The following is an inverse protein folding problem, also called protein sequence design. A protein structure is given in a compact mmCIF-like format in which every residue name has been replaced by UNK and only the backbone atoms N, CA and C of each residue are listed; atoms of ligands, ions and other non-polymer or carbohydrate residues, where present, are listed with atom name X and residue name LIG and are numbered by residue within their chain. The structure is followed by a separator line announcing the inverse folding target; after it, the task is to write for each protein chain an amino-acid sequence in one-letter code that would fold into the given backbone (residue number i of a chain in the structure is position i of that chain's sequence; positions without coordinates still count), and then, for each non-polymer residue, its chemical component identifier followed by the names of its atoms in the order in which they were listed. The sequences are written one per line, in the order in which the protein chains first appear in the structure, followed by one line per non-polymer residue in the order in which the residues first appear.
data_IF_834258599709
#
_entry.id   IF_834258599709
#
_cell.length_a   1.000
_cell.length_b   1.000
_cell.length_c   1.000
_cell.angle_alpha   90.00
_cell.angle_beta   90.00
_cell.angle_gamma   90.00
#
_symmetry.space_group_name_H-M   'P 1'
#
loop_
_entity.id
_entity.type
_entity.pdbx_description
1 polymer ?
#
# COMPACT_ATOMS: atom_id res chain seq x y z
N UNK A 1 27.00 6.22 6.36
CA UNK A 1 26.56 8.15 5.51
C UNK A 1 26.36 7.16 3.76
N UNK A 2 25.74 6.71 3.53
CA UNK A 2 25.06 6.66 1.73
C UNK A 2 24.97 7.62 1.26
N UNK A 3 25.49 8.05 -0.26
CA UNK A 3 24.93 9.13 -0.68
C UNK A 3 23.51 8.51 -2.21
N UNK A 4 22.46 8.81 -2.16
CA UNK A 4 21.22 8.29 -2.47
C UNK A 4 20.56 9.09 -3.33
N UNK A 5 20.55 8.75 -4.78
CA UNK A 5 19.58 9.00 -5.82
C UNK A 5 18.34 8.07 -5.72
N UNK A 6 17.42 8.68 -5.47
CA UNK A 6 15.83 7.46 -5.97
C UNK A 6 15.32 8.55 -6.74
N UNK A 7 15.33 7.73 -8.40
CA UNK A 7 14.63 8.18 -9.62
C UNK A 7 13.04 7.74 -9.59
N UNK A 8 12.63 8.38 -9.21
CA UNK A 8 10.94 7.21 -9.66
C UNK A 8 9.53 8.80 -9.83
N UNK A 9 8.65 8.13 -10.67
CA UNK A 9 7.33 9.06 -11.39
C UNK A 9 6.27 8.84 -10.03
N UNK A 10 6.52 8.28 -8.96
CA UNK A 10 5.91 8.89 -8.02
C UNK A 10 6.18 8.76 -6.44
N UNK A 11 6.11 9.91 -6.58
CA UNK A 11 6.18 10.57 -5.53
C UNK A 11 5.16 12.05 -4.97
N UNK A 12 5.08 12.31 -3.75
CA UNK A 12 4.47 13.51 -3.55
C UNK A 12 5.13 15.11 -4.35
N UNK A 13 3.96 15.79 -4.26
CA UNK A 13 2.27 15.60 -3.56
C UNK A 13 1.70 14.90 -4.36
N UNK A 14 1.72 14.39 -5.26
CA UNK A 14 0.79 13.43 -5.78
C UNK A 14 0.42 12.37 -4.31
N UNK A 15 -0.94 12.09 -4.17
CA UNK A 15 -1.33 11.30 -3.15
C UNK A 15 -1.29 9.65 -3.48
N UNK A 16 -0.76 8.58 -3.09
CA UNK A 16 -1.36 7.17 -3.59
C UNK A 16 -0.14 6.17 -2.51
N UNK A 17 -0.42 5.10 -2.60
CA UNK A 17 0.52 4.08 -1.85
C UNK A 17 1.89 3.58 -2.32
N UNK A 18 2.36 3.66 -3.36
CA UNK A 18 3.09 4.13 -3.79
C UNK A 18 4.06 5.31 -3.31
N UNK A 19 3.38 6.48 -3.68
CA UNK A 19 4.21 8.04 -3.24
C UNK A 19 4.43 7.71 -1.49
N UNK A 20 3.11 7.27 -0.71
CA UNK A 20 4.05 7.07 0.59
C UNK A 20 4.69 6.03 1.13
N UNK A 21 5.23 4.80 0.20
CA UNK A 21 5.44 4.14 0.50
C UNK A 21 7.22 4.76 0.31
N UNK A 22 7.13 5.34 -1.05
CA UNK A 22 8.59 5.81 -0.84
C UNK A 22 8.84 6.88 0.50
N UNK A 23 8.41 7.75 0.08
CA UNK A 23 8.06 9.02 1.63
C UNK A 23 8.45 8.45 2.61
N UNK A 24 7.79 7.61 3.03
CA UNK A 24 8.02 6.87 4.58
C UNK A 24 9.83 6.26 4.42
N UNK A 25 10.13 5.68 3.60
CA UNK A 25 11.55 5.16 3.64
C UNK A 25 13.08 6.31 3.25
N UNK A 26 12.09 7.40 2.70
CA UNK A 26 12.83 7.95 2.38
C UNK A 26 13.52 9.48 3.92
N UNK A 27 12.15 9.24 4.27
CA UNK A 27 12.14 10.24 5.81
C UNK A 27 13.29 9.27 6.75
N UNK A 28 12.54 8.07 6.18
CA UNK A 28 13.79 7.12 7.64
C UNK A 28 15.41 7.23 7.09
N UNK A 29 15.67 6.70 6.20
CA UNK A 29 16.98 6.43 5.88
C UNK A 29 17.14 8.15 6.13
N UNK A 30 16.62 9.17 5.86
CA UNK A 30 17.39 10.29 6.05
C UNK A 30 17.56 10.34 7.47
N UNK A 31 16.72 10.50 8.34
CA UNK A 31 16.74 10.83 9.73
C UNK A 31 17.71 9.50 10.12
N UNK A 32 18.32 8.55 9.55
CA UNK A 32 19.37 7.35 9.87
C UNK A 32 20.82 8.22 9.56
N UNK A 33 20.76 9.33 8.72
CA UNK A 33 21.82 9.90 8.54
C UNK A 33 22.61 9.55 6.73
N UNK A 34 21.39 9.08 6.27
CA UNK A 34 22.11 9.10 4.90
C UNK A 34 21.91 10.14 4.11
N UNK A 35 22.55 10.91 2.69
CA UNK A 35 22.32 11.92 1.73
C UNK A 35 21.50 11.38 0.90
N UNK A 36 19.85 12.07 0.92
CA UNK A 36 19.19 11.29 -0.42
C UNK A 36 18.29 12.65 -1.33
N UNK A 37 19.03 12.43 -2.71
CA UNK A 37 18.62 13.59 -3.43
C UNK A 37 17.27 12.46 -4.19
N UNK A 38 15.99 13.12 -4.31
CA UNK A 38 15.05 12.73 -5.05
C UNK A 38 14.64 13.38 -6.26
N UNK A 39 14.90 12.52 -7.33
CA UNK A 39 14.70 12.85 -8.70
C UNK A 39 13.38 11.92 -9.55
N UNK A 40 11.96 13.70 -9.50
CA UNK A 40 10.17 12.84 -9.61
C UNK A 40 10.11 14.22 -10.41
N UNK A 41 9.13 13.54 -10.57
CA UNK A 41 7.96 14.71 -11.91
C UNK A 41 7.79 15.61 -11.05
N UNK A 42 6.93 16.91 -11.61
CA UNK A 42 6.62 18.25 -11.58
C UNK A 42 5.41 18.26 -11.04
N UNK A 43 4.45 18.14 -9.69
CA UNK A 43 2.88 17.86 -9.37
C UNK A 43 2.89 19.29 -8.94
N UNK A 44 0.55 19.84 -9.15
CA UNK A 44 0.61 20.52 -8.34
C UNK A 44 0.68 20.72 -6.66
N UNK A 45 1.57 22.15 -6.55
CA UNK A 45 1.96 22.11 -4.97
C UNK A 45 3.66 21.52 -4.88
N UNK A 46 4.11 21.58 -5.86
CA UNK A 46 5.57 20.61 -5.92
C UNK A 46 6.79 21.85 -4.94
N UNK A 47 6.26 23.08 -5.03
CA UNK A 47 7.35 24.10 -4.24
C UNK A 47 7.56 23.95 -3.12
N UNK A 48 5.84 23.72 -2.89
CA UNK A 48 5.71 23.96 -1.04
C UNK A 48 6.48 22.85 -0.15
N UNK A 49 5.75 21.29 -0.95
CA UNK A 49 6.20 20.39 -0.42
C UNK A 49 8.23 20.27 -0.79
N UNK A 50 8.30 20.40 -1.83
CA UNK A 50 10.12 20.92 -1.90
C UNK A 50 10.96 21.34 -0.41
N UNK A 51 10.12 22.80 -0.50
CA UNK A 51 10.68 23.59 0.58
C UNK A 51 10.67 22.73 2.18
N UNK A 52 9.07 22.08 2.26
CA UNK A 52 9.52 21.77 3.59
C UNK A 52 10.42 20.08 3.70
N UNK A 53 10.46 19.69 2.23
CA UNK A 53 11.36 18.41 2.78
C UNK A 53 12.32 18.50 3.38
N UNK A 54 13.20 17.62 4.36
CA UNK A 54 14.39 17.49 4.88
C UNK A 54 15.40 16.83 4.05
N UNK A 55 14.89 16.80 2.81
CA UNK A 55 16.16 16.29 1.77
C UNK A 55 15.90 17.03 0.20
N UNK A 56 17.04 16.77 -0.41
CA UNK A 56 16.86 17.39 -1.57
C UNK A 56 15.69 17.09 -3.11
N UNK A 57 14.89 17.49 -3.31
CA UNK A 57 14.47 17.40 -4.62
C UNK A 57 14.28 18.00 -5.73
N UNK A 58 14.71 17.28 -6.79
CA UNK A 58 14.96 17.55 -8.25
C UNK A 58 13.27 17.34 -8.97
N UNK A 59 13.21 18.44 -9.75
CA UNK A 59 12.03 17.94 -10.22
C UNK A 59 12.39 18.00 -11.95
N UNK A 60 11.46 17.08 -12.40
CA UNK A 60 11.62 16.99 -13.74
C UNK A 60 10.78 18.00 -14.80
N UNK A 61 10.61 18.56 -15.49
CA UNK A 61 9.19 19.36 -15.49
C UNK A 61 8.22 19.25 -16.49
N UNK A 62 7.81 17.51 -16.67
CA UNK A 62 6.78 17.09 -17.29
C UNK A 62 6.35 16.11 -16.30
N UNK A 63 5.17 15.85 -16.52
CA UNK A 63 4.20 14.89 -15.18
C UNK A 63 4.57 13.06 -15.41
N UNK A 64 5.68 13.17 -16.26
CA UNK A 64 5.47 11.70 -16.53
C UNK A 64 7.67 11.12 -16.75
N UNK A 65 8.56 10.92 -16.31
CA UNK A 65 9.57 10.24 -16.40
C UNK A 65 9.39 9.09 -17.32
N UNK A 66 10.26 9.16 -18.91
CA UNK A 66 10.49 7.59 -19.27
C UNK A 66 12.18 7.60 -19.62
N UNK A 67 12.45 6.59 -19.81
CA UNK A 67 13.71 5.89 -20.17
C UNK A 67 14.41 6.76 -21.45
N UNK A 68 13.80 7.71 -21.06
CA UNK A 68 14.54 9.19 -22.59
C UNK A 68 15.42 9.98 -22.40
N UNK A 69 16.17 10.39 -23.52
CA UNK A 69 17.76 10.80 -23.46
C UNK A 69 17.78 12.09 -22.20
N UNK A 70 16.83 13.23 -22.45
CA UNK A 70 16.41 14.02 -21.45
C UNK A 70 16.62 13.65 -19.66
N UNK A 71 15.78 11.85 -19.40
CA UNK A 71 15.72 11.70 -17.91
C UNK A 71 17.10 11.04 -17.40
N UNK A 72 17.80 10.37 -18.73
CA UNK A 72 18.88 9.82 -18.71
C UNK A 72 20.24 10.95 -18.46
N UNK A 73 20.20 12.33 -19.09
CA UNK A 73 21.57 12.90 -19.56
C UNK A 73 21.01 13.85 -17.48
N UNK A 74 19.90 14.08 -17.36
CA UNK A 74 19.91 14.65 -15.94
C UNK A 74 20.10 13.90 -14.76
N UNK A 75 19.72 12.10 -14.68
CA UNK A 75 20.01 11.41 -13.63
C UNK A 75 21.79 11.17 -13.66
N UNK A 76 22.48 11.30 -14.73
CA UNK A 76 23.51 11.35 -14.98
C UNK A 76 24.21 12.46 -14.21
N UNK A 77 23.80 13.66 -14.65
CA UNK A 77 24.71 14.92 -13.96
C UNK A 77 25.03 14.82 -12.68
N UNK A 78 23.27 14.24 -12.08
CA UNK A 78 22.72 14.45 -10.67
C UNK A 78 24.01 13.19 -10.02
N UNK A 79 24.06 12.40 -10.09
CA UNK A 79 25.13 11.32 -10.16
C UNK A 79 26.20 12.15 -9.80
N UNK A 80 27.18 12.77 -10.85
CA UNK A 80 28.18 13.13 -10.89
C UNK A 80 28.55 14.33 -9.90
N UNK A 81 27.44 15.20 -9.93
CA UNK A 81 27.74 16.36 -9.15
C UNK A 81 27.47 16.57 -7.50
N UNK A 82 26.77 15.37 -7.44
CA UNK A 82 26.13 14.55 -5.71
C UNK A 82 27.34 13.78 -5.82
N UNK A 83 28.43 13.23 -6.18
CA UNK A 83 29.20 11.98 -6.26
C UNK A 83 28.01 10.85 -5.64
N UNK A 84 26.85 10.15 -6.12
CA UNK A 84 26.06 9.32 -5.98
C UNK A 84 26.30 8.13 -5.88
N UNK A 85 26.63 7.54 -4.81
CA UNK A 85 27.46 5.97 -4.51
C UNK A 85 25.84 4.93 -5.06
N UNK A 86 24.99 5.20 -4.85
CA UNK A 86 23.75 3.98 -4.84
C UNK A 86 22.50 5.08 -6.35
N UNK A 87 22.08 4.35 -6.49
CA UNK A 87 20.92 4.68 -7.16
C UNK A 87 19.77 3.48 -6.95
N UNK A 88 18.68 4.31 -6.72
CA UNK A 88 17.25 3.55 -5.80
C UNK A 88 16.43 4.00 -7.58
N UNK A 89 15.88 3.39 -8.16
CA UNK A 89 14.54 3.56 -9.12
C UNK A 89 13.49 2.77 -8.03
N UNK A 90 12.73 3.89 -7.70
CA UNK A 90 11.44 3.63 -6.70
C UNK A 90 10.38 2.93 -7.58
N UNK A 91 9.79 3.00 -8.84
CA UNK A 91 9.54 2.23 -9.21
C UNK A 91 10.52 1.07 -10.59
N UNK A 92 10.48 -0.26 -10.75
CA UNK A 92 11.44 -1.16 -11.39
C UNK A 92 11.54 -0.41 -13.33
N UNK A 93 9.64 -0.62 -12.91
CA UNK A 93 9.89 -0.48 -14.96
C UNK A 93 9.18 1.24 -14.99
N UNK A 94 9.19 1.80 -15.80
CA UNK A 94 10.07 1.51 -16.96
C UNK A 94 11.82 1.90 -16.35
N UNK A 95 11.65 2.65 -15.48
CA UNK A 95 12.50 3.66 -15.40
C UNK A 95 13.92 3.11 -15.41
N UNK A 96 14.39 1.80 -14.71
CA UNK A 96 15.24 0.94 -14.13
C UNK A 96 15.97 0.09 -15.73
N UNK A 97 15.56 0.73 -16.41
CA UNK A 97 16.08 0.96 -18.19
C UNK A 97 16.95 1.57 -18.02
N UNK A 98 17.05 2.36 -17.05
CA UNK A 98 18.77 3.36 -17.09
C UNK A 98 19.57 3.01 -16.02
N UNK A 99 19.83 1.68 -15.71
CA UNK A 99 20.32 0.98 -14.51
C UNK A 99 21.60 1.24 -15.13
N UNK A 100 21.93 0.86 -16.71
CA UNK A 100 23.62 0.60 -16.84
C UNK A 100 24.28 2.39 -17.00
N UNK A 101 23.30 2.77 -17.66
CA UNK A 101 23.43 3.97 -17.65
C UNK A 101 23.66 4.86 -15.79
N UNK A 102 23.39 4.83 -15.40
CA UNK A 102 23.43 4.96 -14.23
C UNK A 102 24.62 4.42 -13.40
N UNK A 103 25.16 3.14 -13.49
CA UNK A 103 26.86 2.83 -13.42
C UNK A 103 27.86 3.34 -14.36
N UNK A 104 27.62 3.28 -15.69
CA UNK A 104 28.23 4.48 -16.60
C UNK A 104 29.15 5.89 -16.27
N UNK A 105 27.81 6.51 -15.26
CA UNK A 105 27.64 7.64 -14.92
C UNK A 105 28.19 7.85 -13.18
N UNK A 106 28.97 6.34 -12.74
CA UNK A 106 29.55 6.31 -11.39
C UNK A 106 28.96 5.83 -9.92
N UNK A 107 27.84 5.63 -10.47
CA UNK A 107 27.17 4.71 -9.32
C UNK A 107 27.74 3.03 -9.12
N UNK A 108 27.96 2.86 -8.15
CA UNK A 108 28.25 1.75 -7.61
C UNK A 108 27.38 0.55 -7.55
N UNK A 109 26.31 1.20 -6.89
CA UNK A 109 25.14 0.20 -7.00
C UNK A 109 23.60 0.99 -7.31
N UNK A 110 23.37 -0.53 -7.76
CA UNK A 110 21.49 0.09 -8.48
C UNK A 110 20.33 -0.89 -8.06
N UNK A 111 19.64 -0.35 -7.38
CA UNK A 111 17.96 -0.91 -6.65
C UNK A 111 16.77 -0.17 -7.46
N UNK A 112 16.10 -1.05 -7.69
CA UNK A 112 14.92 -0.92 -8.09
C UNK A 112 13.76 -1.45 -7.51
N UNK A 113 12.73 -1.29 -7.43
CA UNK A 113 11.61 -1.41 -6.02
C UNK A 113 10.18 -2.00 -7.20
N UNK A 114 9.64 -3.08 -6.76
CA UNK A 114 8.04 -3.14 -7.76
C UNK A 114 6.79 -3.22 -7.06
N UNK A 115 5.85 -2.81 -7.12
CA UNK A 115 4.40 -2.46 -6.33
C UNK A 115 3.57 -3.06 -6.95
N UNK A 116 3.87 -3.89 -8.07
CA UNK A 116 2.62 -5.21 -8.54
C UNK A 116 2.32 -4.59 -9.82
N UNK A 117 2.53 -3.52 -10.66
CA UNK A 117 2.12 -3.11 -11.77
C UNK A 117 3.02 -3.83 -13.13
N UNK A 118 4.11 -4.33 -12.32
CA UNK A 118 5.23 -5.09 -13.34
C UNK A 118 4.63 -6.86 -13.59
N UNK A 119 3.69 -6.86 -12.57
CA UNK A 119 2.89 -7.75 -13.44
C UNK A 119 1.59 -7.49 -14.33
N UNK A 120 1.29 -6.69 -14.98
CA UNK A 120 1.08 -6.57 -16.38
C UNK A 120 2.55 -6.72 -17.70
N UNK A 121 3.13 -6.07 -16.78
CA UNK A 121 4.45 -6.10 -17.90
C UNK A 121 4.81 -7.50 -18.26
N UNK A 122 4.72 -8.41 -17.35
CA UNK A 122 5.17 -9.64 -17.53
C UNK A 122 4.49 -10.62 -18.75
N UNK A 123 2.85 -9.85 -18.69
CA UNK A 123 2.60 -10.69 -19.44
C UNK A 123 2.49 -10.57 -21.36
N UNK A 124 3.05 -9.41 -21.42
CA UNK A 124 3.44 -8.92 -22.68
C UNK A 124 4.72 -9.09 -23.14
N UNK A 125 4.86 -9.99 -24.48
CA UNK A 125 6.74 -10.19 -25.12
C UNK A 125 7.81 -9.28 -24.87
N UNK A 126 7.66 -8.03 -25.52
CA UNK A 126 8.14 -7.19 -25.43
C UNK A 126 8.53 -6.52 -24.29
N UNK A 127 7.60 -6.20 -22.96
CA UNK A 127 7.31 -5.51 -21.98
C UNK A 127 8.42 -6.96 -21.07
N UNK A 128 8.37 -8.43 -21.75
CA UNK A 128 9.24 -9.10 -20.60
C UNK A 128 10.32 -8.93 -20.97
N UNK A 129 10.82 -8.88 -22.18
CA UNK A 129 12.51 -8.62 -22.65
C UNK A 129 13.01 -6.97 -21.51
N UNK A 130 12.68 -6.37 -21.39
CA UNK A 130 12.75 -4.74 -20.78
C UNK A 130 12.44 -5.09 -19.43
N UNK A 131 11.65 -6.65 -18.91
CA UNK A 131 12.06 -6.95 -17.20
C UNK A 131 12.98 -7.44 -17.11
N UNK A 132 13.26 -8.44 -18.32
CA UNK A 132 14.46 -9.41 -17.91
C UNK A 132 15.88 -8.38 -18.23
N UNK A 133 16.10 -7.24 -18.81
CA UNK A 133 17.34 -6.36 -18.76
C UNK A 133 17.50 -5.96 -17.62
N UNK A 134 16.15 -4.97 -17.16
CA UNK A 134 16.27 -4.70 -16.10
C UNK A 134 16.50 -5.77 -14.68
N UNK A 135 16.37 -7.18 -14.96
CA UNK A 135 16.69 -7.82 -13.70
C UNK A 135 17.94 -8.63 -14.26
N UNK A 136 18.68 -8.28 -14.85
CA UNK A 136 20.44 -8.54 -15.51
C UNK A 136 21.19 -7.03 -15.08
N UNK A 137 20.45 -6.34 -15.19
CA UNK A 137 21.35 -4.53 -14.93
C UNK A 137 21.07 -3.94 -13.25
N UNK A 138 20.69 -4.64 -12.64
CA UNK A 138 20.10 -4.51 -11.09
C UNK A 138 21.06 -5.49 -10.06
N UNK A 139 21.40 -4.67 -9.04
CA UNK A 139 22.00 -5.61 -8.08
C UNK A 139 20.88 -6.34 -7.05
N UNK A 140 19.89 -5.38 -6.95
CA UNK A 140 18.39 -6.52 -6.16
C UNK A 140 17.00 -5.24 -6.28
N UNK A 141 16.30 -6.11 -6.61
CA UNK A 141 15.04 -5.82 -7.03
C UNK A 141 13.47 -6.20 -5.86
N UNK A 142 13.67 -4.67 -5.51
CA UNK A 142 12.49 -5.53 -4.11
C UNK A 142 11.12 -5.85 -4.57
N UNK A 143 10.20 -6.55 -3.86
CA UNK A 143 9.12 -6.69 -4.15
C UNK A 143 8.31 -6.42 -2.76
N UNK A 144 7.05 -6.19 -2.82
CA UNK A 144 6.09 -6.06 -1.84
C UNK A 144 5.20 -6.92 -1.18
N UNK A 145 5.06 -8.17 -1.80
CA UNK A 145 4.20 -9.28 -1.65
C UNK A 145 4.98 -9.99 -2.46
N UNK A 146 4.93 -11.41 -1.70
CA UNK A 146 5.06 -12.96 -2.63
C UNK A 146 4.45 -13.06 -3.75
N UNK A 147 2.89 -12.88 -3.44
CA UNK A 147 2.07 -13.11 -4.63
C UNK A 147 2.46 -12.45 -6.06
N UNK A 148 3.02 -11.31 -5.83
CA UNK A 148 3.77 -10.17 -6.81
C UNK A 148 4.48 -11.02 -7.69
N UNK A 149 5.71 -10.95 -6.51
CA UNK A 149 6.67 -11.86 -6.93
C UNK A 149 6.44 -13.09 -7.66
N UNK A 150 5.96 -14.12 -7.21
CA UNK A 150 5.39 -15.09 -8.56
C UNK A 150 4.70 -14.74 -9.35
N UNK A 151 4.34 -14.00 -9.46
CA UNK A 151 3.57 -13.18 -11.13
C UNK A 151 4.69 -12.68 -11.67
N UNK A 152 5.34 -12.29 -11.75
CA UNK A 152 6.62 -11.46 -12.29
C UNK A 152 8.46 -11.77 -12.39
N UNK A 153 8.31 -13.26 -11.75
CA UNK A 153 10.07 -13.78 -11.10
C UNK A 153 10.49 -14.18 -12.32
N UNK A 154 9.67 -15.14 -12.94
CA UNK A 154 10.22 -15.39 -14.37
C UNK A 154 10.82 -14.43 -15.45
N UNK A 155 9.91 -13.41 -15.69
CA UNK A 155 10.64 -12.15 -16.54
C UNK A 155 11.33 -11.32 -16.50
N UNK A 156 11.50 -11.08 -14.85
CA UNK A 156 13.07 -10.43 -14.65
C UNK A 156 14.51 -11.59 -14.62
N UNK A 157 14.36 -12.88 -14.96
CA UNK A 157 15.09 -13.51 -15.60
C UNK A 157 15.91 -14.18 -14.04
N UNK A 158 16.59 -15.19 -14.24
CA UNK A 158 18.02 -15.69 -13.22
C UNK A 158 18.10 -15.63 -12.70
N UNK A 159 18.79 -13.90 -13.53
CA UNK A 159 20.22 -12.85 -12.78
C UNK A 159 19.43 -12.04 -12.17
N UNK A 160 18.24 -12.10 -11.48
CA UNK A 160 17.82 -11.16 -11.00
C UNK A 160 17.52 -11.47 -9.55
N UNK A 161 18.42 -10.64 -8.18
CA UNK A 161 18.30 -11.49 -6.89
C UNK A 161 16.70 -10.29 -6.25
N UNK A 162 15.79 -10.96 -5.96
CA UNK A 162 14.44 -10.56 -5.46
C UNK A 162 14.51 -10.55 -4.07
N UNK A 163 14.27 -9.58 -3.23
CA UNK A 163 14.22 -9.38 -1.68
C UNK A 163 13.00 -8.76 -1.59
N UNK A 164 12.56 -9.44 -0.36
CA UNK A 164 10.74 -9.15 0.39
C UNK A 164 11.05 -7.43 0.99
N UNK A 165 10.62 -6.61 0.70
CA UNK A 165 10.57 -5.53 1.10
C UNK A 165 9.12 -4.57 1.32
N UNK A 166 8.20 -5.23 2.30
CA UNK A 166 6.63 -4.45 2.49
C UNK A 166 7.06 -3.19 2.74
N UNK A 167 5.77 -2.36 2.90
CA UNK A 167 5.53 -0.86 3.59
C UNK A 167 5.66 -1.22 5.42
N UNK A 168 6.16 -0.51 6.06
CA UNK A 168 5.58 -0.30 7.26
C UNK A 168 4.57 0.23 7.96
N UNK A 169 4.22 -0.15 9.21
CA UNK A 169 2.62 0.75 9.19
C UNK A 169 3.19 1.48 10.61
N UNK A 170 2.77 2.86 11.10
CA UNK A 170 3.04 3.19 12.38
C UNK A 170 2.71 3.36 13.39
N UNK A 171 2.81 2.33 14.38
CA UNK A 171 1.93 1.55 15.37
C UNK A 171 1.49 2.90 15.93
N UNK A 172 2.22 4.16 16.63
CA UNK A 172 1.92 5.09 17.30
C UNK A 172 1.11 6.12 16.37
N UNK A 173 1.16 6.61 15.29
CA UNK A 173 -0.40 6.69 14.80
C UNK A 173 -1.54 6.21 14.61
N UNK A 174 -1.39 4.49 13.98
CA UNK A 174 -2.65 3.39 14.18
C UNK A 174 -2.50 2.97 15.08
N UNK A 175 -3.36 2.88 16.20
CA UNK A 175 -3.20 2.25 17.59
C UNK A 175 -5.19 2.86 17.90
N UNK A 176 -5.28 2.09 19.39
CA UNK A 176 -6.41 2.00 19.74
C UNK A 176 -6.80 3.38 20.15
N UNK A 177 -7.95 3.86 19.89
CA UNK A 177 -7.89 5.49 20.34
C UNK A 177 -9.58 5.40 20.57
N UNK A 178 -10.09 5.31 22.02
CA UNK A 178 -11.24 5.59 22.45
C UNK A 178 -11.80 6.86 22.40
N UNK A 179 -11.27 7.95 22.28
CA UNK A 179 -11.55 9.48 21.93
C UNK A 179 -12.18 9.83 20.59
N UNK A 180 -11.31 9.09 20.17
CA UNK A 180 -11.58 9.08 18.55
C UNK A 180 -12.55 8.07 18.00
N UNK A 181 -12.69 7.18 18.55
CA UNK A 181 -13.69 5.79 18.18
C UNK A 181 -15.11 7.13 19.02
N UNK A 182 -15.04 7.35 20.23
CA UNK A 182 -16.56 8.17 20.75
C UNK A 182 -16.97 9.15 19.75
N UNK A 183 -16.08 9.85 19.16
CA UNK A 183 -16.19 11.07 18.85
C UNK A 183 -16.90 10.92 17.08
N UNK A 184 -16.03 9.69 16.44
CA UNK A 184 -16.48 9.50 15.15
C UNK A 184 -17.77 8.88 15.19
N UNK A 185 -17.94 7.57 16.11
CA UNK A 185 -19.07 7.14 16.09
C UNK A 185 -20.72 8.18 16.77
N UNK A 186 -20.46 9.26 17.47
CA UNK A 186 -21.26 10.21 17.73
C UNK A 186 -21.54 10.81 16.25
N UNK A 187 -20.16 11.64 15.60
CA UNK A 187 -20.31 11.75 14.44
C UNK A 187 -21.03 11.53 12.98
N UNK A 188 -21.08 9.91 13.29
CA UNK A 188 -21.87 9.20 12.47
C UNK A 188 -22.87 8.89 12.98
N UNK A 189 -23.56 9.22 13.95
CA UNK A 189 -24.51 8.50 14.52
C UNK A 189 -24.90 7.26 15.00
N UNK A 190 -23.68 6.52 15.31
CA UNK A 190 -23.65 5.03 14.75
C UNK A 190 -23.79 4.46 16.86
N UNK A 191 -24.09 5.62 17.98
CA UNK A 191 -24.15 5.09 19.17
C UNK A 191 -23.04 3.60 19.34
N UNK A 192 -23.73 2.51 20.19
CA UNK A 192 -23.57 1.46 20.14
C UNK A 192 -22.98 -0.02 19.37
N UNK A 193 -23.80 0.60 18.10
CA UNK A 193 -24.39 -0.16 17.28
C UNK A 193 -23.05 -0.80 16.73
N UNK A 194 -22.94 -2.31 16.40
CA UNK A 194 -22.27 -2.97 15.55
C UNK A 194 -21.38 -2.52 14.69
N UNK A 195 -20.30 -2.27 14.33
CA UNK A 195 -19.79 -1.26 13.42
C UNK A 195 -18.71 -2.11 12.39
N UNK A 196 -19.15 -2.14 10.96
CA UNK A 196 -17.99 -2.77 10.37
C UNK A 196 -17.35 -1.40 9.16
N UNK A 197 -16.44 -1.44 9.37
CA UNK A 197 -15.53 -0.34 8.75
C UNK A 197 -14.43 -0.55 7.30
N UNK A 198 -14.65 -0.22 6.20
CA UNK A 198 -14.20 -0.63 4.94
C UNK A 198 -13.32 1.27 4.43
N UNK A 199 -12.16 1.02 4.57
CA UNK A 199 -11.10 1.92 4.26
C UNK A 199 -10.45 1.72 2.88
N UNK A 200 -11.06 2.41 1.64
CA UNK A 200 -10.12 2.06 0.59
C UNK A 200 -10.80 3.04 -0.77
N UNK A 201 -9.82 3.37 -1.78
CA UNK A 201 -10.64 4.07 -2.79
C UNK A 201 -11.84 3.31 -3.25
N UNK A 202 -12.70 3.54 -3.47
CA UNK A 202 -14.04 3.34 -4.14
C UNK A 202 -14.53 2.33 -5.57
N UNK A 203 -13.62 1.57 -6.32
CA UNK A 203 -13.31 0.93 -7.25
C UNK A 203 -13.90 -0.57 -7.21
N UNK A 204 -13.93 -1.54 -7.97
CA UNK A 204 -14.81 -2.63 -7.69
C UNK A 204 -14.00 -4.02 -7.80
N UNK A 205 -12.66 -3.97 -7.51
CA UNK A 205 -12.06 -4.93 -6.89
C UNK A 205 -12.07 -4.73 -5.57
N UNK A 206 -12.33 -3.83 -4.35
CA UNK A 206 -12.12 -3.80 -3.38
C UNK A 206 -12.94 -4.74 -2.25
N UNK A 207 -14.43 -4.59 -3.09
CA UNK A 207 -15.68 -5.58 -2.79
C UNK A 207 -16.47 -4.74 -1.81
N UNK A 208 -16.32 -3.40 -2.08
CA UNK A 208 -17.37 -2.63 -1.25
C UNK A 208 -18.72 -3.12 -1.36
N UNK A 209 -19.05 -3.28 -2.68
CA UNK A 209 -20.88 -4.23 -3.20
C UNK A 209 -21.07 -5.02 -2.17
N UNK A 210 -20.17 -5.82 -2.07
CA UNK A 210 -20.47 -6.68 -1.24
C UNK A 210 -19.99 -6.69 -0.05
N UNK A 211 -19.75 -5.86 0.60
CA UNK A 211 -20.20 -5.62 1.81
C UNK A 211 -21.58 -4.83 2.17
N UNK A 212 -22.06 -3.96 1.04
CA UNK A 212 -23.62 -3.83 1.20
C UNK A 212 -24.11 -5.21 1.07
N UNK A 213 -24.44 -5.86 -0.13
CA UNK A 213 -25.03 -6.85 -0.27
C UNK A 213 -25.25 -8.07 0.79
N UNK A 214 -23.99 -8.27 2.17
CA UNK A 214 -24.12 -8.98 2.97
C UNK A 214 -24.49 -8.17 4.23
N UNK A 215 -24.77 -6.40 4.09
CA UNK A 215 -25.55 -5.90 5.30
C UNK A 215 -27.23 -6.13 5.61
N UNK A 216 -27.76 -6.90 4.60
CA UNK A 216 -29.46 -7.27 4.89
C UNK A 216 -29.24 -8.52 5.81
N UNK A 217 -28.01 -9.67 5.20
CA UNK A 217 -28.07 -10.35 6.08
C UNK A 217 -27.46 -10.32 7.42
N UNK A 218 -26.24 -9.90 7.78
CA UNK A 218 -25.49 -9.05 8.86
C UNK A 218 -26.66 -9.00 9.68
N UNK A 219 -27.24 -7.88 9.42
CA UNK A 219 -28.09 -7.60 10.45
C UNK A 219 -29.59 -8.20 11.06
N UNK A 220 -29.96 -9.39 10.20
CA UNK A 220 -30.59 -10.20 10.75
C UNK A 220 -30.43 -10.98 11.38
N UNK A 221 -28.82 -11.24 11.62
CA UNK A 221 -28.32 -12.20 12.48
C UNK A 221 -27.66 -11.16 13.89
N UNK A 222 -27.04 -9.53 13.95
CA UNK A 222 -26.79 -8.98 14.43
C UNK A 222 -27.29 -7.66 14.39
N UNK A 223 -28.10 -7.45 15.64
CA UNK A 223 -29.01 -6.69 15.22
C UNK A 223 -28.55 -4.88 15.76
N UNK A 224 -28.65 -3.93 14.85
CA UNK A 224 -28.53 -2.70 15.21
C UNK A 224 -27.12 -2.68 14.12
N UNK A 225 -26.46 -3.77 13.66
CA UNK A 225 -25.17 -3.54 13.03
C UNK A 225 -24.87 -2.74 11.84
N UNK A 226 -23.76 -1.46 11.37
CA UNK A 226 -23.67 -0.77 10.79
C UNK A 226 -22.49 -0.96 10.05
N UNK A 227 -21.83 -0.31 8.77
CA UNK A 227 -21.39 -0.22 7.31
C UNK A 227 -21.35 0.96 7.64
N UNK A 228 -19.99 1.21 7.36
CA UNK A 228 -18.70 2.93 7.08
C UNK A 228 -17.84 2.49 6.46
N UNK A 229 -18.65 2.98 5.15
CA UNK A 229 -17.50 3.23 3.84
C UNK A 229 -16.65 4.60 4.07
N UNK A 230 -15.34 4.13 3.92
CA UNK A 230 -14.40 5.56 4.09
C UNK A 230 -13.49 5.67 2.82
N UNK A 231 -13.88 6.86 1.92
CA UNK A 231 -13.18 6.71 0.62
C UNK A 231 -14.14 7.27 -0.22
N UNK A 232 -13.38 7.90 -1.34
CA UNK A 232 -13.78 8.36 -2.45
C UNK A 232 -13.27 7.37 -3.70
N UNK A 233 -13.71 7.57 -4.91
CA UNK A 233 -13.41 6.89 -6.13
C UNK A 233 -14.67 7.02 -7.10
N UNK A 234 -14.87 6.15 -8.49
CA UNK A 234 -15.09 6.41 -9.51
C UNK A 234 -16.71 5.66 -9.22
N UNK A 235 -16.75 4.57 -7.86
CA UNK A 235 -17.69 3.44 -8.08
C UNK A 235 -19.08 4.45 -6.91
N UNK A 236 -18.25 4.99 -6.44
CA UNK A 236 -19.38 5.75 -5.27
C UNK A 236 -21.16 5.97 -5.34
N UNK A 237 -21.21 6.52 -6.76
CA UNK A 237 -23.03 6.26 -6.93
C UNK A 237 -23.09 4.97 -7.45
N UNK A 238 -22.50 4.44 -7.76
CA UNK A 238 -23.21 2.62 -7.87
C UNK A 238 -23.05 1.76 -6.76
N UNK A 239 -22.62 2.12 -5.88
CA UNK A 239 -22.28 1.63 -4.13
C UNK A 239 -23.55 2.49 -3.46
N UNK A 240 -24.11 3.89 -3.73
CA UNK A 240 -24.96 4.55 -3.25
C UNK A 240 -26.25 4.01 -3.41
N UNK A 241 -26.49 3.63 -4.96
CA UNK A 241 -27.87 3.17 -5.05
C UNK A 241 -28.11 1.28 -4.84
N UNK A 242 -26.79 0.61 -4.72
CA UNK A 242 -26.68 -0.36 -4.48
C UNK A 242 -27.51 -1.07 -3.24
N UNK A 243 -26.88 0.47 -2.29
CA UNK A 243 -27.57 0.30 -0.66
C UNK A 243 -28.93 0.87 -0.37
N UNK A 244 -29.43 1.54 -1.41
CA UNK A 244 -30.75 1.40 -1.65
C UNK A 244 -31.89 0.24 -2.12
N UNK A 245 -31.29 0.15 -3.11
CA UNK A 245 -31.93 -1.49 -3.82
C UNK A 245 -31.53 -2.19 -2.76
N UNK A 246 -30.49 -2.51 -1.89
CA UNK A 246 -30.62 -3.84 -0.63
C UNK A 246 -31.46 -3.08 0.68
N UNK A 247 -32.09 -2.14 0.63
CA UNK A 247 -32.72 -1.74 1.38
C UNK A 247 -31.95 -1.35 3.02
N UNK A 248 -30.92 -0.92 2.64
CA UNK A 248 -29.55 -0.62 3.76
C UNK A 248 -29.53 0.89 4.09
N UNK A 249 -29.78 1.94 3.10
CA UNK A 249 -29.04 2.35 3.00
C UNK A 249 -29.33 3.60 3.97
N UNK A 250 -30.13 3.51 5.17
CA UNK A 250 -29.81 3.67 7.02
C UNK A 250 -28.65 3.26 7.32
N UNK A 251 -28.06 2.47 7.03
CA UNK A 251 -27.22 1.50 7.77
C UNK A 251 -25.99 1.26 7.28
N UNK A 252 -25.43 2.25 6.35
CA UNK A 252 -24.30 2.46 5.26
C UNK A 252 -24.27 3.76 5.35
N UNK A 253 -22.85 4.19 6.01
CA UNK A 253 -22.75 5.64 6.25
C UNK A 253 -21.31 5.80 5.24
N UNK A 254 -21.50 6.95 4.04
CA UNK A 254 -20.40 7.14 3.06
C UNK A 254 -19.58 8.37 3.60
N UNK A 255 -18.48 8.36 4.13
CA UNK A 255 -17.50 9.58 4.54
C UNK A 255 -17.25 10.57 3.54
N UNK A 256 -17.16 9.77 2.13
CA UNK A 256 -16.25 10.42 0.90
C UNK A 256 -14.73 10.19 1.08
N UNK A 257 -14.04 10.63 0.49
CA UNK A 257 -12.69 10.97 0.96
C UNK A 257 -12.11 11.86 2.37
N UNK A 258 -11.39 11.30 3.30
CA UNK A 258 -10.83 11.52 4.39
C UNK A 258 -9.96 12.27 4.58
N UNK A 259 -9.33 13.74 5.12
CA UNK A 259 -7.34 13.76 5.27
C UNK A 259 -7.08 12.56 5.85
N UNK A 260 -5.62 12.27 5.33
CA UNK A 260 -4.83 11.00 6.01
C UNK A 260 -4.80 11.39 7.36
N UNK A 261 -4.83 12.32 7.84
CA UNK A 261 -4.37 12.54 9.34
C UNK A 261 -5.67 12.46 10.15
N UNK A 262 -7.07 12.06 9.00
CA UNK A 262 -8.17 11.16 10.61
C UNK A 262 -8.66 10.08 10.18
N UNK A 263 -7.54 9.02 9.02
CA UNK A 263 -7.57 7.90 8.97
C UNK A 263 -7.82 6.98 10.56
N UNK A 264 -6.43 7.08 11.08
CA UNK A 264 -6.22 6.09 12.51
C UNK A 264 -7.96 6.44 13.19
N UNK A 265 -8.41 7.56 13.87
CA UNK A 265 -9.86 7.79 13.94
C UNK A 265 -10.34 6.78 13.56
N UNK A 266 -10.86 6.65 12.00
CA UNK A 266 -11.69 5.70 10.91
C UNK A 266 -11.40 4.27 11.77
N UNK A 267 -10.01 3.81 11.99
CA UNK A 267 -9.66 2.42 12.01
C UNK A 267 -10.18 2.03 13.35
N UNK A 268 -9.90 3.36 14.36
CA UNK A 268 -10.06 3.30 15.81
C UNK A 268 -11.80 2.53 16.25
N UNK A 269 -12.75 3.37 15.46
CA UNK A 269 -14.34 3.68 15.69
C UNK A 269 -14.66 2.21 15.12
N UNK A 270 -14.18 1.23 15.04
CA UNK A 270 -14.59 -0.40 13.88
C UNK A 270 -14.41 -0.93 15.13
N UNK A 271 -15.42 -1.66 15.00
CA UNK A 271 -15.43 -3.40 15.62
C UNK A 271 -15.17 -4.28 14.90
N UNK A 272 -15.19 -4.51 13.49
CA UNK A 272 -14.42 -5.04 12.51
C UNK A 272 -14.00 -4.28 11.34
N UNK A 273 -12.85 -4.47 10.83
CA UNK A 273 -12.34 -3.62 9.47
C UNK A 273 -12.34 -4.93 8.43
N UNK A 274 -13.26 -4.75 7.09
CA UNK A 274 -13.86 -5.82 6.63
C UNK A 274 -13.24 -4.80 4.97
N UNK A 275 -12.28 -5.47 4.39
CA UNK A 275 -12.36 -4.76 2.75
C UNK A 275 -12.13 -6.60 1.88
N UNK A 276 -13.35 -7.63 1.52
CA UNK A 276 -13.20 -8.12 0.77
C UNK A 276 -13.10 -8.23 -0.44
N UNK A 277 -11.43 -7.58 -1.07
CA UNK A 277 -11.16 -7.58 -2.21
C UNK A 277 -11.08 -8.84 -3.06
N UNK A 278 -10.95 -8.39 -4.15
CA UNK A 278 -11.70 -9.96 -5.56
C UNK A 278 -10.36 -9.36 -6.73
N UNK A 279 -10.11 -10.60 -7.18
CA UNK A 279 -8.99 -10.49 -8.72
C UNK A 279 -10.34 -10.38 -9.69
N UNK A 280 -9.96 -9.30 -10.51
CA UNK A 280 -10.44 -9.15 -11.78
C UNK A 280 -9.72 -9.10 -12.94
N UNK A 281 -10.52 -9.07 -13.88
CA UNK A 281 -9.46 -9.08 -15.26
C UNK A 281 -8.62 -9.86 -15.91
N UNK A 282 -9.29 -11.55 -15.35
CA UNK A 282 -8.07 -12.23 -15.52
C UNK A 282 -6.69 -12.55 -14.61
N UNK A 283 -6.81 -11.64 -13.35
CA UNK A 283 -5.69 -11.44 -12.71
C UNK A 283 -5.01 -10.16 -12.85
N UNK A 284 -5.04 -9.08 -13.57
CA UNK A 284 -4.67 -7.94 -13.85
C UNK A 284 -5.19 -7.24 -12.59
N UNK A 285 -6.27 -7.37 -12.38
CA UNK A 285 -6.54 -5.85 -10.95
C UNK A 285 -7.19 -6.83 -10.02
N UNK A 286 -5.82 -6.61 -9.04
CA UNK A 286 -5.41 -7.58 -7.94
C UNK A 286 -5.38 -6.70 -6.79
N UNK A 287 -5.56 -7.24 -5.70
CA UNK A 287 -5.14 -6.19 -4.46
C UNK A 287 -3.63 -6.05 -4.32
N UNK A 288 -2.52 -5.38 -4.22
CA UNK A 288 -0.63 -5.52 -4.45
C UNK A 288 -0.36 -5.99 -3.32
N UNK A 289 -0.88 -5.28 -1.72
CA UNK A 289 -0.99 -5.99 -0.62
C UNK A 289 -1.57 -5.58 -0.02
N UNK A 290 -2.27 -4.36 0.22
CA UNK A 290 -3.50 -3.90 1.23
C UNK A 290 -3.38 -3.56 2.36
N UNK A 291 -2.18 -1.92 2.34
CA UNK A 291 -1.60 -1.54 3.78
C UNK A 291 -2.91 -1.06 4.72
N UNK A 292 -3.60 -0.77 4.14
CA UNK A 292 -5.59 -1.01 5.04
C UNK A 292 -5.55 -1.59 6.15
N UNK A 293 -5.07 -2.95 5.72
CA UNK A 293 -5.29 -4.52 6.23
C UNK A 293 -4.69 -4.11 7.54
N UNK A 294 -3.04 -3.60 7.22
CA UNK A 294 -1.97 -3.71 8.59
C UNK A 294 -2.35 -2.63 9.21
N UNK A 295 -2.95 -1.40 8.48
CA UNK A 295 -3.46 -0.15 9.10
C UNK A 295 -4.82 -0.37 10.23
N UNK A 296 -5.57 -1.17 10.01
CA UNK A 296 -6.76 -2.18 10.93
C UNK A 296 -6.51 -2.83 11.97
N UNK A 297 -5.42 -3.58 11.75
CA UNK A 297 -4.59 -4.65 12.83
C UNK A 297 -3.74 -3.37 13.49
N UNK A 298 -3.58 -2.73 13.37
CA UNK A 298 -2.34 -1.90 14.05
C UNK A 298 -3.40 -1.04 15.27
N UNK A 299 -4.65 -0.90 14.30
CA UNK A 299 -5.43 -0.12 15.65
C UNK A 299 -6.01 -1.17 16.70
N UNK A 300 -5.77 -2.41 16.04
CA UNK A 300 -6.49 -3.60 17.36
C UNK A 300 -7.76 -3.67 16.59
N UNK A 301 -7.84 -3.64 15.65
CA UNK A 301 -9.11 -4.09 15.07
C UNK A 301 -9.06 -5.27 14.29
N UNK A 302 -9.79 -6.46 14.40
CA UNK A 302 -9.84 -7.54 13.39
C UNK A 302 -10.04 -7.68 12.11
N UNK A 303 -9.57 -7.92 11.32
CA UNK A 303 -9.36 -7.90 9.74
C UNK A 303 -10.20 -9.03 8.83
N UNK A 304 -11.49 -8.92 8.62
CA UNK A 304 -11.84 -9.59 7.40
C UNK A 304 -11.03 -9.13 5.48
N UNK A 305 -10.09 -9.74 5.32
CA UNK A 305 -9.59 -9.89 4.03
C UNK A 305 -10.17 -10.49 2.85
N UNK A 306 -10.17 -10.13 2.25
CA UNK A 306 -10.57 -11.13 0.55
C UNK A 306 -9.63 -11.45 0.48
N UNK A 307 -9.43 -12.34 -0.79
CA UNK A 307 -8.46 -13.48 -0.95
C UNK A 307 -8.15 -13.25 -2.52
N UNK A 308 -7.05 -11.66 -2.64
CA UNK A 308 -6.97 -11.25 -3.84
C UNK A 308 -5.82 -10.91 -3.48
N UNK A 309 -4.99 -11.00 -4.61
CA UNK A 309 -3.07 -10.73 -4.52
C UNK A 309 -2.51 -10.86 -3.30
N UNK A 310 -1.70 -9.87 -2.43
CA UNK A 310 -0.74 -9.91 -1.43
C UNK A 310 -1.85 -9.72 -0.47
N UNK A 311 -3.07 -9.35 -0.09
CA UNK A 311 -4.14 -8.87 0.92
C UNK A 311 -3.84 -10.49 1.92
N UNK A 312 -3.77 -11.73 1.57
CA UNK A 312 -3.69 -12.80 2.30
C UNK A 312 -3.01 -12.72 3.23
N UNK A 313 -1.63 -12.22 2.75
CA UNK A 313 -0.10 -12.18 3.67
C UNK A 313 -0.41 -10.82 4.76
N UNK A 314 -1.25 -9.99 4.37
CA UNK A 314 -1.64 -9.14 5.82
C UNK A 314 -2.53 -9.32 7.03
N UNK A 315 -2.69 -11.12 7.13
CA UNK A 315 -3.83 -11.35 7.97
C UNK A 315 -3.48 -12.95 8.47
N UNK A 316 -2.99 -13.05 9.43
CA UNK A 316 -2.96 -14.60 9.99
C UNK A 316 -3.97 -14.89 10.38
N UNK A 317 -5.20 -15.83 9.10
CA UNK A 317 -6.21 -16.75 8.95
C UNK A 317 -6.73 -17.38 10.63
N UNK A 318 -7.34 -16.70 11.50
CA UNK A 318 -8.00 -17.35 12.47
C UNK A 318 -7.07 -17.10 13.64
N UNK A 319 -6.40 -16.19 13.51
CA UNK A 319 -5.26 -15.46 14.66
C UNK A 319 -5.87 -13.76 14.91
N UNK A 320 -5.34 -13.36 13.53
CA UNK A 320 -5.47 -11.54 13.82
C UNK A 320 -6.33 -10.98 12.71
N UNK A 321 -6.86 -12.34 11.97
CA UNK A 321 -8.25 -11.68 11.14
C UNK A 321 -8.93 -12.89 10.28
N UNK A 322 -9.45 -13.14 9.72
CA UNK A 322 -10.33 -14.04 8.68
C UNK A 322 -10.22 -13.95 7.17
N UNK A 323 -9.38 -14.56 6.46
CA UNK A 323 -9.20 -14.52 4.94
C UNK A 323 -10.70 -15.28 4.24
N UNK A 324 -11.35 -14.19 3.22
CA UNK A 324 -12.67 -15.03 3.04
C UNK A 324 -12.17 -14.91 1.43
N UNK A 325 -13.21 -15.40 0.79
CA UNK A 325 -12.86 -15.32 -0.90
C UNK A 325 -14.29 -14.03 -1.38
N UNK A 326 -13.53 -12.84 -1.78
CA UNK A 326 -14.63 -11.98 -1.82
C UNK A 326 -15.64 -11.60 -3.11
N UNK A 327 -15.58 -12.87 -3.25
CA UNK A 327 -17.08 -13.14 -4.38
C UNK A 327 -17.80 -14.27 -3.87
N UNK A 328 -17.67 -14.65 -2.88
CA UNK A 328 -18.88 -15.44 -1.93
C UNK A 328 -19.21 -14.65 -0.91
N UNK A 329 -20.92 -14.55 -0.90
CA UNK A 329 -21.53 -14.16 -0.21
C UNK A 329 -21.56 -14.17 1.16
N UNK A 330 -21.33 -15.52 1.41
CA UNK A 330 -21.70 -16.45 2.59
C UNK A 330 -20.39 -16.69 3.44
N UNK A 331 -19.23 -16.89 2.78
CA UNK A 331 -18.20 -16.67 3.95
C UNK A 331 -17.94 -15.05 4.23
N UNK A 332 -18.61 -13.92 3.32
CA UNK A 332 -18.18 -12.62 3.71
C UNK A 332 -19.38 -12.61 5.14
N UNK A 333 -20.52 -12.62 4.80
CA UNK A 333 -21.39 -12.99 6.45
C UNK A 333 -21.24 -13.36 6.84
N UNK A 334 -20.50 -14.85 6.93
CA UNK A 334 -20.13 -15.74 8.04
C UNK A 334 -18.94 -14.69 8.98
N UNK A 335 -17.71 -14.92 8.15
CA UNK A 335 -16.75 -14.33 8.89
C UNK A 335 -17.04 -12.88 10.07
N UNK A 336 -17.95 -12.26 9.24
CA UNK A 336 -18.31 -10.49 9.95
C UNK A 336 -19.17 -10.93 10.70
N UNK A 337 -20.31 -11.68 10.53
CA UNK A 337 -21.71 -12.12 12.05
C UNK A 337 -20.45 -12.60 13.32
N UNK A 338 -19.88 -13.30 12.68
CA UNK A 338 -18.74 -14.41 13.85
C UNK A 338 -18.29 -13.04 14.89
N UNK A 339 -17.53 -12.53 14.26
CA UNK A 339 -16.88 -11.23 14.64
C UNK A 339 -17.30 -10.40 15.74
N UNK A 340 -18.91 -9.87 14.85
CA UNK A 340 -19.63 -8.73 15.62
C UNK A 340 -20.90 -9.41 16.53
N UNK A 341 -21.15 -11.10 16.57
CA UNK A 341 -21.57 -11.70 17.41
C UNK A 341 -20.59 -11.76 19.13
N UNK A 342 -19.35 -12.10 18.73
CA UNK A 342 -18.54 -12.54 19.88
C UNK A 342 -17.45 -11.14 20.15
N UNK A 343 -17.13 -10.19 20.66
CA UNK A 343 -16.87 -8.87 20.66
C UNK A 343 -15.35 -9.32 21.55
N UNK A 344 -15.45 -10.11 22.42
CA UNK A 344 -14.51 -10.68 23.20
C UNK A 344 -13.44 -10.99 22.23
N UNK A 345 -14.03 -12.33 21.38
CA UNK A 345 -12.89 -13.11 20.30
C UNK A 345 -12.33 -12.04 19.44
N UNK A 346 -13.65 -10.88 18.74
CA UNK A 346 -12.98 -9.89 17.97
C UNK A 346 -11.87 -9.14 18.74
N UNK A 347 -11.88 -8.44 20.11
CA UNK A 347 -10.91 -7.81 20.37
C UNK A 347 -10.15 -8.98 21.29
N UNK A 348 -9.56 -9.74 21.28
CA UNK A 348 -8.37 -10.68 21.42
C UNK A 348 -7.74 -10.82 20.23
N UNK A 349 -8.29 -11.04 18.92
CA UNK A 349 -7.87 -10.90 17.51
C UNK A 349 -7.12 -9.81 16.88
N UNK A 350 -7.81 -8.74 17.43
CA UNK A 350 -7.33 -7.41 17.28
C UNK A 350 -6.25 -7.09 17.89
N UNK A 351 -6.11 -7.72 19.26
CA UNK A 351 -5.16 -7.36 19.84
C UNK A 351 -3.56 -8.46 19.39
N UNK A 352 -4.22 -9.60 18.86
CA UNK A 352 -2.70 -10.38 18.59
C UNK A 352 -2.35 -9.82 17.22
N UNK A 353 -3.43 -9.36 16.42
CA UNK A 353 -3.24 -8.26 14.78
C UNK A 353 -2.03 -7.04 15.55
N UNK A 354 -1.94 -6.17 16.45
CA UNK A 354 -1.80 -5.52 17.06
C UNK A 354 -0.71 -5.83 17.31
N UNK A 355 -0.08 -7.02 17.92
CA UNK A 355 1.24 -7.31 18.66
C UNK A 355 1.73 -7.77 17.51
N UNK A 356 1.21 -8.84 16.37
CA UNK A 356 1.90 -9.04 15.25
C UNK A 356 2.89 -7.56 14.38
N UNK A 357 1.79 -6.75 14.01
CA UNK A 357 2.05 -5.75 13.22
C UNK A 357 3.20 -4.91 14.20
N UNK A 358 3.12 -4.42 15.10
CA UNK A 358 4.61 -4.29 15.66
C UNK A 358 5.77 -4.56 15.82
N UNK A 359 5.55 -5.68 15.59
CA UNK A 359 6.81 -6.60 15.76
C UNK A 359 7.51 -6.74 14.45
N UNK A 360 6.43 -7.11 13.40
CA UNK A 360 7.24 -7.64 12.05
C UNK A 360 6.52 -6.43 11.08
N UNK A 361 5.96 -5.58 10.91
CA UNK A 361 5.64 -5.01 9.88
C UNK A 361 5.56 -3.52 10.31
N UNK A 362 7.02 -2.91 11.55
CA UNK A 362 6.94 -1.48 11.47
C UNK A 362 8.18 -0.65 10.44
N UNK A 363 8.16 0.19 10.42
CA UNK A 363 8.91 1.03 9.76
C UNK A 363 10.47 1.18 9.66
N UNK A 364 10.88 0.87 11.20
CA UNK A 364 11.89 0.89 11.18
C UNK A 364 12.98 -0.34 10.95
N UNK A 365 12.16 -1.58 10.80
CA UNK A 365 12.57 -3.09 10.30
C UNK A 365 12.94 -2.99 8.85
N UNK A 366 12.09 -2.33 8.30
CA UNK A 366 11.84 -1.81 6.79
C UNK A 366 12.92 -1.27 6.15
N UNK A 367 12.89 -0.17 6.80
CA UNK A 367 13.83 0.88 6.30
C UNK A 367 15.52 0.42 6.54
N UNK A 368 15.88 -0.47 8.00
CA UNK A 368 16.77 -0.60 8.09
C UNK A 368 17.22 -1.79 6.94
N UNK A 369 16.02 -2.94 6.57
CA UNK A 369 16.57 -3.59 5.55
C UNK A 369 16.75 -2.83 4.49
N UNK A 370 16.14 -1.79 3.69
CA UNK A 370 16.10 -1.24 2.56
C UNK A 370 17.90 -0.44 2.70
N UNK A 371 18.38 -0.07 4.13
CA UNK A 371 19.52 0.36 4.10
C UNK A 371 20.71 -0.47 4.22
N UNK A 372 20.38 -1.53 4.73
CA UNK A 372 21.51 -2.74 3.89
C UNK A 372 21.33 -2.90 2.73
N UNK A 373 19.95 -2.94 1.75
CA UNK A 373 20.28 -3.77 0.65
C UNK A 373 20.96 -2.45 -0.42
N UNK A 374 20.48 -1.06 0.20
CA UNK A 374 21.41 0.08 -0.48
C UNK A 374 22.73 0.04 -0.49
N UNK A 375 23.23 -0.17 0.98
CA UNK A 375 25.01 -0.37 0.98
C UNK A 375 25.62 -1.29 1.05
N UNK A 376 24.79 -2.59 0.19
CA UNK A 376 25.54 -3.92 0.16
C UNK A 376 26.64 -3.77 -0.74
N UNK A 377 27.60 -4.67 -0.83
CA UNK A 377 28.63 -4.81 -1.83
C UNK A 377 28.31 -5.74 -2.66
N UNK A 378 28.22 -4.73 -4.03
CA UNK A 378 27.70 -5.71 -5.29
C UNK A 378 28.12 -6.82 -5.92
N UNK A 379 29.51 -7.43 -5.08
CA UNK A 379 30.37 -8.25 -5.03
C UNK A 379 30.09 -9.60 -3.84
N UNK A 380 28.89 -9.63 -3.46
CA UNK A 380 28.22 -10.83 -2.59
C UNK A 380 26.96 -11.83 -3.60
#
# INVERSE_FOLDING_TARGET
MTRILLVTNDFPPRRGGIQSYLEQFVHHLVGAGDELTVYAPRWKGAPDYDRAAPFAVVRHPGTLMLPEPGVDRRMRSLIREHGIETVWFGAAAPLALLASRARGAGAERVVASTHGHEVGWSMLPGARSALRRIGSETDVITYVSRYTRDRFASAFGPAARLEHLPPGVDTECFRPDPVARAELRERYRLGDRPTVVCVSRLVARKGQDMLIRAMPQIRRRVDGAALVIVGGGPYADTLHELAKRCGVAADVVFTGGVPTAALPGHYAMADVFAMPCRTRGAGLDVEGLGIVFLEAAAAGVPVVAGRSGGAPETVRDGETGRVVNGQVHDEIVDAITDLLADPERARRMGRAGRDWISREWNWQTHSRRLAELLRADPRR
#
